data_IF_314147199371
#
_entry.id   IF_314147199371
#
_cell.length_a   1.000
_cell.length_b   1.000
_cell.length_c   1.000
_cell.angle_alpha   90.00
_cell.angle_beta   90.00
_cell.angle_gamma   90.00
#
_symmetry.space_group_name_H-M   'P 1'
#
loop_
_entity.id
_entity.type
_entity.pdbx_description
1 polymer ?
#
# COMPACT_ATOMS: atom_id res chain seq x y z
N UNK A 1 23.44 10.94 -11.88
CA UNK A 1 22.74 11.74 -11.18
C UNK A 1 21.25 11.23 -11.61
N UNK A 2 20.40 11.51 -10.36
CA UNK A 2 18.99 10.74 -10.65
C UNK A 2 18.79 9.28 -9.96
N UNK A 3 19.63 9.04 -8.82
CA UNK A 3 18.58 7.84 -7.85
C UNK A 3 16.86 8.76 -7.58
N UNK A 4 16.39 8.58 -8.41
CA UNK A 4 14.94 8.78 -8.44
C UNK A 4 14.44 7.58 -8.21
N UNK A 5 13.49 7.07 -7.26
CA UNK A 5 12.83 6.11 -7.10
C UNK A 5 11.91 6.12 -8.57
N UNK A 6 11.50 5.41 -9.25
CA UNK A 6 10.78 5.15 -10.32
C UNK A 6 8.93 5.65 -10.02
N UNK A 7 8.94 5.79 -9.09
CA UNK A 7 7.29 6.37 -8.61
C UNK A 7 7.95 7.91 -7.74
N UNK A 8 7.62 8.98 -8.68
CA UNK A 8 7.61 10.50 -7.95
C UNK A 8 6.06 9.90 -6.78
N UNK A 9 5.94 9.12 -5.44
CA UNK A 9 4.84 9.57 -4.65
C UNK A 9 4.73 10.62 -4.29
N UNK A 10 3.29 10.91 -3.95
CA UNK A 10 3.02 12.29 -3.13
C UNK A 10 3.58 11.95 -1.89
N UNK A 11 3.44 12.73 -0.87
CA UNK A 11 3.60 12.82 0.57
C UNK A 11 2.75 12.01 1.47
N UNK A 12 1.63 12.02 1.10
CA UNK A 12 0.51 11.33 1.66
C UNK A 12 0.56 9.52 1.23
N UNK A 13 1.34 8.93 0.47
CA UNK A 13 1.71 7.44 0.44
C UNK A 13 2.10 7.29 1.81
N UNK A 14 2.44 7.85 2.67
CA UNK A 14 3.39 7.76 4.03
C UNK A 14 1.77 7.78 5.01
N UNK A 15 1.28 8.58 4.91
CA UNK A 15 -0.35 8.70 6.07
C UNK A 15 -0.72 7.48 5.79
N UNK A 16 -1.54 7.36 7.61
CA UNK A 16 -2.37 6.06 7.78
C UNK A 16 -3.62 6.23 6.75
N UNK A 17 -4.01 7.69 6.46
CA UNK A 17 -5.24 7.43 5.38
C UNK A 17 -4.83 7.96 3.94
N UNK A 18 -5.17 6.89 3.01
CA UNK A 18 -4.73 7.37 1.65
C UNK A 18 -6.65 7.55 0.96
N UNK A 19 -6.39 8.83 0.20
CA UNK A 19 -7.49 8.58 -0.90
C UNK A 19 -7.39 7.88 -2.22
N UNK A 20 -8.48 7.15 -1.97
CA UNK A 20 -8.67 5.33 -3.18
C UNK A 20 -9.90 6.06 -3.97
N UNK A 21 -9.63 5.33 -5.30
CA UNK A 21 -10.93 5.75 -5.90
C UNK A 21 -10.89 4.41 -6.64
N UNK A 22 -12.02 3.80 -7.18
CA UNK A 22 -12.39 2.72 -7.81
C UNK A 22 -13.48 3.19 -9.09
N UNK A 23 -12.98 3.16 -9.92
CA UNK A 23 -13.85 3.68 -11.14
C UNK A 23 -14.37 4.93 -11.18
N UNK A 24 -15.69 5.07 -10.84
CA UNK A 24 -16.54 6.26 -9.99
C UNK A 24 -16.57 6.41 -8.56
N UNK A 25 -16.84 5.63 -8.00
CA UNK A 25 -16.17 5.76 -6.20
C UNK A 25 -14.97 6.16 -5.66
N UNK A 26 -14.91 6.87 -4.88
CA UNK A 26 -13.86 7.76 -4.14
C UNK A 26 -14.41 7.24 -2.20
N UNK A 27 -13.38 6.80 -1.94
CA UNK A 27 -13.04 6.65 -0.68
C UNK A 27 -12.08 7.09 0.34
N UNK A 28 -11.59 6.68 1.37
CA UNK A 28 -10.88 6.78 2.38
C UNK A 28 -10.08 4.94 2.53
N UNK A 29 -8.91 4.78 2.50
CA UNK A 29 -8.51 3.45 2.90
C UNK A 29 -6.95 3.78 4.02
N UNK A 30 -7.74 2.94 4.84
CA UNK A 30 -6.71 3.47 6.05
C UNK A 30 -5.89 2.05 6.22
N UNK A 31 -4.68 2.47 6.11
CA UNK A 31 -3.68 1.07 6.03
C UNK A 31 -3.41 0.49 7.31
N UNK A 32 -3.53 1.22 8.74
CA UNK A 32 -3.38 0.50 9.89
C UNK A 32 -4.72 -0.88 9.65
N UNK A 33 -6.05 -0.48 9.30
CA UNK A 33 -6.85 -1.65 9.58
C UNK A 33 -6.70 -2.57 7.98
N UNK A 34 -5.80 -2.14 6.78
CA UNK A 34 -5.64 -3.17 6.07
C UNK A 34 -4.53 -4.73 6.53
N UNK A 35 -5.34 -4.88 7.11
CA UNK A 35 -4.77 -6.64 7.78
C UNK A 35 -4.51 -7.81 6.82
N UNK A 36 -3.09 -8.36 6.69
CA UNK A 36 -2.21 -9.03 5.31
C UNK A 36 -3.49 -9.65 4.41
N UNK A 37 -4.46 -9.31 4.26
CA UNK A 37 -5.37 -10.46 3.22
C UNK A 37 -6.55 -9.85 2.59
N UNK A 38 -6.59 -8.44 3.24
CA UNK A 38 -8.03 -7.67 2.75
C UNK A 38 -9.72 -8.57 3.07
N UNK A 39 -9.62 -8.97 3.72
CA UNK A 39 -10.65 -9.07 4.71
C UNK A 39 -11.07 -8.13 5.35
N UNK A 40 -9.94 -7.55 6.32
CA UNK A 40 -10.59 -6.51 6.97
C UNK A 40 -11.90 -5.25 6.45
N UNK A 41 -12.77 -4.70 6.91
CA UNK A 41 -13.54 -3.16 6.17
C UNK A 41 -11.75 -2.14 6.67
N UNK A 42 -11.32 -1.72 5.81
CA UNK A 42 -10.45 -1.08 5.78
C UNK A 42 -10.52 0.38 5.21
N UNK A 43 -11.54 0.12 4.34
CA UNK A 43 -12.16 1.72 3.61
C UNK A 43 -13.14 2.66 3.60
N UNK A 44 -13.40 3.40 4.25
CA UNK A 44 -14.40 4.22 4.46
C UNK A 44 -14.76 5.07 3.27
N UNK A 45 -16.19 4.84 2.99
CA UNK A 45 -16.84 5.95 1.92
C UNK A 45 -18.08 6.76 2.62
N UNK A 46 -18.32 7.64 2.65
CA UNK A 46 -18.90 8.77 3.43
C UNK A 46 -19.19 7.87 4.57
N UNK A 47 -19.94 7.46 5.73
CA UNK A 47 -19.98 7.32 6.82
C UNK A 47 -19.53 5.63 7.31
N UNK A 48 -19.92 4.53 6.40
CA UNK A 48 -19.44 3.14 6.08
C UNK A 48 -18.47 2.99 5.57
N UNK A 49 -18.08 1.59 6.34
CA UNK A 49 -16.69 0.88 6.54
C UNK A 49 -16.63 -0.22 5.25
N UNK A 50 -16.31 -0.71 4.45
CA UNK A 50 -15.75 -1.47 3.37
C UNK A 50 -14.74 -2.00 3.77
N UNK A 51 -14.82 -3.82 2.70
CA UNK A 51 -13.62 -4.23 2.94
C UNK A 51 -13.60 -3.72 1.53
N UNK A 52 -11.61 -3.96 0.43
CA UNK A 52 -11.83 -4.01 -0.72
C UNK A 52 -12.27 -4.09 -1.70
N UNK A 53 -12.67 -5.74 -1.46
CA UNK A 53 -13.65 -6.42 -1.87
C UNK A 53 -14.75 -5.69 -2.21
N UNK A 54 -15.58 -5.53 -0.84
CA UNK A 54 -17.23 -4.82 -1.43
C UNK A 54 -17.10 -3.08 -1.89
N UNK A 55 -15.93 -2.54 -1.64
CA UNK A 55 -15.53 -1.51 -2.11
C UNK A 55 -15.63 -1.46 -3.74
N UNK A 56 -14.63 -2.79 -4.29
CA UNK A 56 -14.66 -3.20 -5.43
C UNK A 56 -16.19 -3.54 -6.28
N UNK A 57 -16.80 -4.09 -5.49
CA UNK A 57 -18.48 -4.71 -5.47
C UNK A 57 -19.10 -3.18 -6.16
N UNK A 58 -19.01 -2.52 -5.22
CA UNK A 58 -20.16 -1.27 -5.20
C UNK A 58 -19.62 -0.50 -6.70
N UNK A 59 -17.88 -0.34 -7.04
CA UNK A 59 -17.73 0.03 -8.45
C UNK A 59 -18.26 -0.53 -9.46
N UNK A 60 -19.00 -1.83 -9.29
CA UNK A 60 -20.01 -2.57 -10.65
C UNK A 60 -18.52 -3.55 -11.18
N UNK A 61 -17.73 -3.91 -10.14
CA UNK A 61 -16.92 -5.14 -10.53
C UNK A 61 -16.92 -6.12 -9.29
N UNK A 62 -18.15 -6.75 -8.71
CA UNK A 62 -18.44 -7.85 -8.21
C UNK A 62 -17.60 -8.94 -8.56
N UNK A 63 -17.57 -9.38 -9.54
CA UNK A 63 -16.66 -10.76 -10.21
C UNK A 63 -15.21 -11.08 -10.00
N UNK A 64 -14.01 -9.47 -9.78
CA UNK A 64 -12.89 -9.32 -9.89
C UNK A 64 -12.85 -9.51 -8.89
N UNK A 65 -11.52 -10.82 -8.16
CA UNK A 65 -10.82 -10.88 -7.03
C UNK A 65 -9.46 -9.80 -6.94
N UNK A 66 -9.38 -8.73 -7.94
CA UNK A 66 -8.40 -8.15 -8.15
C UNK A 66 -8.66 -6.68 -7.62
N UNK A 67 -9.18 -6.94 -6.21
CA UNK A 67 -9.20 -4.95 -5.83
C UNK A 67 -7.93 -4.27 -5.92
N UNK A 68 -6.72 -5.00 -5.90
CA UNK A 68 -5.26 -4.07 -5.88
C UNK A 68 -4.75 -3.96 -7.15
N UNK A 69 -5.10 -3.84 -8.50
CA UNK A 69 -5.52 -3.58 -9.48
C UNK A 69 -6.57 -2.57 -9.88
N UNK A 70 -8.11 -2.65 -9.15
CA UNK A 70 -9.41 -2.03 -9.88
C UNK A 70 -9.43 -0.86 -8.48
N UNK A 71 -8.40 -0.61 -7.55
CA UNK A 71 -8.46 0.15 -6.14
C UNK A 71 -7.19 1.08 -7.11
N UNK A 72 -7.16 2.55 -7.24
CA UNK A 72 -6.26 3.42 -7.58
C UNK A 72 -6.02 4.31 -6.29
N UNK A 73 -4.99 4.72 -6.32
CA UNK A 73 -4.25 6.25 -5.66
C UNK A 73 -3.53 7.21 -6.59
N UNK A 74 -4.02 8.42 -6.56
CA UNK A 74 -3.44 8.71 -7.49
C UNK A 74 -2.78 9.05 -9.05
N UNK A 75 -4.03 7.76 -9.62
CA UNK A 75 -4.11 7.34 -10.32
C UNK A 75 -3.56 6.28 -10.84
N UNK A 76 -2.87 5.36 -10.06
CA UNK A 76 -1.81 4.55 -10.00
C UNK A 76 -2.49 3.11 -8.98
N UNK A 77 -2.73 1.74 -9.69
CA UNK A 77 -3.20 0.99 -8.76
C UNK A 77 -2.59 0.60 -7.71
N UNK A 78 -2.89 0.18 -6.31
CA UNK A 78 -3.08 -0.02 -5.16
C UNK A 78 -2.03 -1.38 -4.61
N UNK A 79 -2.12 -2.23 -5.85
CA UNK A 79 -0.75 -3.34 -6.13
C UNK A 79 0.59 -2.28 -6.20
N UNK A 80 0.68 -1.66 -6.40
CA UNK A 80 2.21 -1.06 -6.95
C UNK A 80 2.74 -0.15 -5.65
N UNK A 81 1.64 0.10 -4.87
CA UNK A 81 1.90 0.86 -3.43
C UNK A 81 2.32 -1.03 -2.05
N UNK A 82 1.21 -1.70 -2.93
CA UNK A 82 1.76 -3.22 -1.56
C UNK A 82 3.48 -3.35 -2.39
N UNK A 83 3.63 -3.79 -3.74
CA UNK A 83 4.79 -4.34 -4.03
C UNK A 83 6.16 -2.97 -3.56
N UNK A 84 5.87 -1.73 -3.85
CA UNK A 84 6.31 -0.56 -3.04
C UNK A 84 7.11 -0.98 -0.99
N UNK A 85 5.78 -0.99 -0.35
CA UNK A 85 5.88 -1.02 0.66
C UNK A 85 7.01 -2.55 0.69
N UNK A 86 6.09 -3.89 0.31
CA UNK A 86 7.16 -4.85 0.60
C UNK A 86 8.48 -4.70 0.20
N UNK A 87 9.10 -4.07 -1.22
CA UNK A 87 10.49 -3.68 -1.33
C UNK A 87 10.73 -2.60 -0.03
N UNK A 88 9.79 -1.75 0.28
CA UNK A 88 10.85 -0.99 1.18
C UNK A 88 11.05 -1.56 2.67
N UNK A 89 10.08 -2.06 2.82
CA UNK A 89 9.86 -2.83 4.18
C UNK A 89 11.15 -4.11 4.09
N UNK A 90 11.86 -4.89 2.63
CA UNK A 90 12.91 -5.64 2.59
C UNK A 90 14.10 -4.68 2.32
N UNK A 91 14.14 -3.39 2.19
CA UNK A 91 14.87 -2.66 1.97
C UNK A 91 15.36 -1.85 3.34
N UNK A 92 14.50 -1.70 4.04
CA UNK A 92 14.39 -1.35 5.35
C UNK A 92 15.11 -2.18 6.08
N UNK A 93 14.45 -3.35 6.31
CA UNK A 93 14.80 -4.96 7.01
C UNK A 93 16.52 -5.20 6.44
N UNK A 94 16.91 -4.92 5.12
CA UNK A 94 17.81 -5.18 4.89
C UNK A 94 18.96 -3.58 5.13
N UNK A 95 18.88 -2.60 5.06
CA UNK A 95 19.40 -1.24 5.99
C UNK A 95 19.50 -2.04 7.29
N UNK A 96 18.62 -2.63 7.88
CA UNK A 96 18.51 -2.45 9.33
C UNK A 96 19.76 -3.68 9.88
N UNK A 97 19.27 -4.80 9.09
CA UNK A 97 19.97 -5.92 8.99
C UNK A 97 21.65 -5.27 8.96
N UNK A 98 22.07 -4.62 7.62
CA UNK A 98 23.45 -4.29 7.67
C UNK A 98 23.94 -3.25 8.20
N UNK A 99 23.02 -2.67 9.40
CA UNK A 99 23.76 -1.69 10.80
C UNK A 99 23.79 -2.92 11.91
N UNK A 100 23.52 -3.96 11.73
CA UNK A 100 23.94 -4.54 12.91
C UNK A 100 25.32 -5.76 12.49
N UNK A 101 25.84 -5.56 11.66
CA UNK A 101 27.06 -6.04 11.43
C UNK A 101 28.00 -5.34 11.75
N UNK A 102 28.61 -4.77 13.03
CA UNK A 102 29.94 -4.42 13.26
C UNK A 102 30.92 -5.10 12.90
N UNK A 103 31.66 -4.25 11.88
CA UNK A 103 33.10 -4.97 11.40
C UNK A 103 34.24 -4.56 13.05
N UNK A 104 34.00 -5.67 13.88
CA UNK A 104 34.30 -5.52 14.89
C UNK A 104 34.63 -7.12 15.14
N UNK A 105 35.82 -7.49 14.65
CA UNK A 105 36.67 -8.77 15.10
C UNK A 105 36.96 -9.72 14.28
N UNK A 106 37.88 -9.65 13.69
CA UNK A 106 38.78 -10.57 12.90
C UNK A 106 39.99 -9.74 12.69
N UNK A 107 40.78 -9.58 14.05
CA UNK A 107 41.71 -9.95 14.16
C UNK A 107 42.63 -10.93 15.04
N UNK A 108 43.02 -11.75 14.42
CA UNK A 108 43.38 -13.28 15.29
C UNK A 108 44.29 -13.98 14.01
#
# INVERSE_FOLDING_TARGET
EKSGTKYNWDPSVYDNELPVRCRNISGILYKNRLGSGGRGRCIKQGDNWYSPTEFEAMAGRASSKDWKRSIRYAGRPIQCLIHVRFLSIFLFLLSHIRKSVSPTEFSG
#
